data_IF_046525727786
#
_entry.id   IF_046525727786
#
_cell.length_a   1.000
_cell.length_b   1.000
_cell.length_c   1.000
_cell.angle_alpha   90.00
_cell.angle_beta   90.00
_cell.angle_gamma   90.00
#
_symmetry.space_group_name_H-M   'P 1'
#
loop_
_entity.id
_entity.type
_entity.pdbx_description
1 polymer ?
#
# COMPACT_ATOMS: atom_id res chain seq x y z
N UNK A 1 4.48 14.05 -20.11
CA UNK A 1 5.05 13.27 -19.50
C UNK A 1 6.40 12.18 -20.11
N UNK A 2 7.26 12.24 -19.12
CA UNK A 2 8.48 12.00 -19.20
C UNK A 2 8.81 10.21 -18.94
N UNK A 3 8.89 9.62 -20.29
CA UNK A 3 9.01 7.86 -20.47
C UNK A 3 10.19 7.71 -19.60
N UNK A 4 10.62 7.62 -18.40
CA UNK A 4 12.15 7.46 -17.67
C UNK A 4 11.65 7.09 -16.16
N UNK A 5 10.81 8.19 -15.90
CA UNK A 5 10.67 7.88 -14.29
C UNK A 5 9.31 7.85 -13.54
N UNK A 6 8.52 6.78 -14.59
CA UNK A 6 7.17 6.20 -13.67
C UNK A 6 7.37 5.41 -12.51
N UNK A 7 7.60 6.10 -11.03
CA UNK A 7 8.46 5.01 -10.57
C UNK A 7 7.50 4.38 -9.69
N UNK A 8 7.89 2.87 -9.93
CA UNK A 8 7.46 1.90 -8.88
C UNK A 8 6.81 2.46 -7.53
N UNK A 9 5.64 3.41 -7.01
CA UNK A 9 5.49 3.58 -6.08
C UNK A 9 4.36 3.96 -6.31
N UNK A 10 3.49 3.19 -6.60
CA UNK A 10 1.83 3.45 -6.82
C UNK A 10 1.16 3.04 -5.07
N UNK A 11 1.25 3.53 -4.03
CA UNK A 11 0.56 3.07 -3.10
C UNK A 11 -0.60 3.24 -2.65
N UNK A 12 -1.68 3.57 -2.39
CA UNK A 12 -2.60 3.66 -1.65
C UNK A 12 -3.38 3.07 -0.41
N UNK A 13 -3.71 4.18 0.60
CA UNK A 13 -3.76 3.64 1.62
C UNK A 13 -5.20 4.59 2.32
N UNK A 14 -5.93 3.87 3.96
CA UNK A 14 -6.82 4.06 3.76
C UNK A 14 -6.61 6.21 4.12
N UNK A 15 -7.37 6.85 3.72
CA UNK A 15 -6.81 8.61 3.98
C UNK A 15 -6.89 8.76 4.73
N UNK A 16 -8.22 8.57 5.84
CA UNK A 16 -8.39 9.24 7.48
C UNK A 16 -7.54 8.01 8.50
N UNK A 17 -6.51 7.15 8.05
CA UNK A 17 -6.17 6.56 9.01
C UNK A 17 -5.18 7.25 9.86
N UNK A 18 -5.33 6.97 11.60
CA UNK A 18 -5.24 7.63 12.85
C UNK A 18 -5.86 8.90 13.34
N UNK A 19 -6.71 8.82 11.93
CA UNK A 19 -7.68 10.39 12.51
C UNK A 19 -9.32 9.86 12.91
N UNK A 20 -9.97 8.73 11.50
CA UNK A 20 -11.20 8.82 12.03
C UNK A 20 -11.36 7.71 12.21
N UNK A 21 -11.29 6.47 12.99
CA UNK A 21 -11.22 5.02 14.03
C UNK A 21 -10.20 4.33 12.79
N UNK A 22 -10.51 3.03 12.32
CA UNK A 22 -9.44 2.15 11.71
C UNK A 22 -8.77 1.25 13.02
N UNK A 23 -8.36 0.15 12.67
CA UNK A 23 -7.99 -0.91 13.89
C UNK A 23 -5.98 -0.69 14.04
N UNK A 24 -5.93 0.37 12.80
CA UNK A 24 -4.32 0.74 13.09
C UNK A 24 -4.27 2.27 12.35
N UNK A 25 -2.94 2.70 12.59
CA UNK A 25 -2.68 4.05 12.18
C UNK A 25 -1.37 3.64 10.77
N UNK A 26 -1.40 3.65 9.53
CA UNK A 26 -1.00 2.87 8.52
C UNK A 26 -0.17 3.90 8.13
N UNK A 27 0.25 5.30 8.55
CA UNK A 27 0.58 6.05 8.25
C UNK A 27 2.78 5.94 7.91
N UNK A 28 2.92 5.23 9.04
CA UNK A 28 4.57 4.89 8.94
C UNK A 28 4.57 3.66 8.60
N UNK A 29 3.43 3.05 8.25
CA UNK A 29 3.94 1.52 7.26
C UNK A 29 4.15 2.21 5.82
N UNK A 30 3.09 3.09 5.49
CA UNK A 30 3.27 3.66 4.02
C UNK A 30 4.77 4.15 4.31
N UNK A 31 5.18 4.87 5.13
CA UNK A 31 6.42 5.23 4.55
C UNK A 31 7.12 4.25 4.78
N UNK A 32 7.36 3.08 5.10
CA UNK A 32 8.41 2.31 5.72
C UNK A 32 8.76 1.77 4.19
N UNK A 33 7.17 0.98 3.83
CA UNK A 33 7.19 0.68 2.29
C UNK A 33 7.37 1.42 1.53
N UNK A 34 7.48 2.63 1.45
CA UNK A 34 8.01 3.51 0.04
C UNK A 34 9.59 3.19 -0.01
N UNK A 35 9.98 3.17 1.11
CA UNK A 35 11.34 3.04 1.49
C UNK A 35 12.24 2.11 1.02
N UNK A 36 11.66 0.95 1.58
CA UNK A 36 11.74 -0.67 1.31
C UNK A 36 11.57 -1.22 -0.31
N UNK A 37 10.77 -0.03 -1.07
CA UNK A 37 10.48 -0.31 -2.33
C UNK A 37 11.39 0.14 -3.21
N UNK A 38 12.08 1.51 -2.57
CA UNK A 38 13.32 2.32 -3.35
C UNK A 38 14.68 1.70 -2.64
N UNK A 39 14.65 0.86 -1.74
CA UNK A 39 16.06 0.17 -1.60
C UNK A 39 16.02 -1.17 -1.84
N UNK A 40 15.30 -1.61 -2.67
CA UNK A 40 15.50 -2.96 -3.89
C UNK A 40 14.91 -2.99 -5.18
N UNK A 41 16.66 -2.90 -5.82
CA UNK A 41 16.88 -2.51 -7.18
C UNK A 41 15.92 -3.48 -7.95
N UNK A 42 15.37 -4.95 -7.09
CA UNK A 42 14.65 -5.80 -8.20
C UNK A 42 12.97 -5.25 -8.41
N UNK A 43 12.98 -4.54 -7.58
CA UNK A 43 11.48 -4.33 -7.44
C UNK A 43 11.45 -2.82 -8.40
N UNK A 44 12.63 -2.46 -8.95
CA UNK A 44 12.45 -1.28 -10.01
C UNK A 44 11.94 -1.81 -11.25
N UNK A 45 11.26 -3.08 -11.37
CA UNK A 45 11.48 -3.63 -12.60
C UNK A 45 10.05 -3.77 -13.05
N UNK A 46 9.33 -3.67 -12.09
CA UNK A 46 7.72 -4.15 -11.85
C UNK A 46 6.91 -2.80 -12.61
N UNK A 47 5.98 -3.42 -13.14
CA UNK A 47 5.19 -2.61 -13.81
C UNK A 47 4.31 -1.36 -13.46
N UNK A 48 4.62 -0.26 -14.13
CA UNK A 48 4.61 1.17 -13.91
C UNK A 48 2.90 1.22 -13.43
N UNK A 49 2.28 -0.25 -13.82
CA UNK A 49 0.88 -0.11 -13.07
C UNK A 49 0.91 -0.66 -11.69
N UNK A 50 1.64 -1.73 -11.33
CA UNK A 50 1.43 -2.44 -10.44
C UNK A 50 1.16 -1.72 -8.61
N UNK A 51 -0.05 -1.72 -8.26
CA UNK A 51 -0.78 -1.46 -6.92
C UNK A 51 -0.58 -1.64 -5.87
N UNK A 52 -0.07 -0.99 -4.96
CA UNK A 52 0.15 -1.71 -3.30
C UNK A 52 -1.08 -0.73 -2.47
N UNK A 53 -1.88 -1.40 -1.90
CA UNK A 53 -2.83 -1.41 -1.05
C UNK A 53 -2.74 -1.59 0.43
N UNK A 54 -3.40 -0.67 1.55
CA UNK A 54 -3.06 -0.05 2.60
C UNK A 54 -4.36 -0.06 3.41
N UNK A 55 -4.95 -0.81 3.99
CA UNK A 55 -6.01 -0.76 4.08
C UNK A 55 -6.33 -0.45 6.26
N UNK A 56 -6.34 0.30 6.74
CA UNK A 56 -6.25 0.68 8.28
C UNK A 56 -7.61 -0.54 8.63
N UNK A 57 -8.26 -0.99 8.10
CA UNK A 57 -9.42 -2.63 8.79
C UNK A 57 -10.82 -1.75 8.49
N UNK A 58 -11.23 -0.46 8.30
CA UNK A 58 -12.07 -0.39 7.16
C UNK A 58 -12.90 -0.45 5.81
N UNK A 59 -11.79 -0.93 5.25
CA UNK A 59 -11.88 -1.41 3.83
C UNK A 59 -12.09 -0.42 3.30
N UNK A 60 -12.11 0.82 2.77
CA UNK A 60 -12.05 1.88 1.90
C UNK A 60 -10.72 1.85 0.99
N UNK A 61 -9.73 0.46 1.12
CA UNK A 61 -8.84 0.25 0.31
C UNK A 61 -8.97 -1.13 -0.68
N UNK A 62 -9.68 -2.25 0.27
CA UNK A 62 -9.15 -3.40 0.38
C UNK A 62 -10.15 -3.78 -0.98
N UNK A 63 -10.92 -2.98 -1.43
CA UNK A 63 -12.17 -3.35 -2.55
C UNK A 63 -11.28 -2.45 -4.19
N UNK A 64 -10.00 -1.98 -3.58
CA UNK A 64 -9.60 -1.29 -5.38
C UNK A 64 -9.40 -2.31 -5.88
N UNK A 65 -8.82 -3.34 -5.89
CA UNK A 65 -8.03 -4.66 -7.06
C UNK A 65 -6.36 -4.12 -6.51
N UNK A 66 -6.02 -4.18 -5.52
CA UNK A 66 -4.35 -3.86 -5.63
C UNK A 66 -3.87 -5.17 -5.89
N UNK A 67 -3.00 -5.14 -6.44
CA UNK A 67 -1.87 -6.19 -7.07
C UNK A 67 -1.18 -7.11 -5.77
N UNK A 68 -0.97 -6.11 -4.86
CA UNK A 68 -0.49 -6.49 -3.63
C UNK A 68 -1.48 -5.69 -2.75
N UNK A 69 -2.28 -5.97 -1.63
CA UNK A 69 -2.67 -5.17 -0.26
C UNK A 69 -2.54 -5.79 0.91
N UNK A 70 -2.79 -5.18 1.94
CA UNK A 70 -2.99 -5.37 3.33
C UNK A 70 -4.31 -4.72 3.73
N UNK A 71 -4.85 -5.64 4.41
CA UNK A 71 -6.34 -4.98 5.24
C UNK A 71 -6.26 -5.48 7.15
N UNK A 72 -6.09 -4.44 7.70
CA UNK A 72 -5.69 -4.66 9.38
C UNK A 72 -6.72 -5.08 9.57
N UNK A 73 -6.57 -6.38 10.77
CA UNK A 73 -7.74 -7.34 11.51
C UNK A 73 -7.65 -7.13 12.68
N UNK A 74 -6.65 -6.63 13.24
CA UNK A 74 -6.65 -5.80 14.80
C UNK A 74 -5.52 -4.79 14.83
N UNK A 75 -4.64 -4.20 15.66
CA UNK A 75 -3.64 -3.36 15.90
C UNK A 75 -2.29 -3.64 15.41
N UNK A 76 -2.38 -5.06 15.36
CA UNK A 76 -1.20 -5.88 15.11
C UNK A 76 -0.88 -6.77 13.83
N UNK A 77 -1.92 -7.62 13.25
CA UNK A 77 -2.44 -7.72 12.30
C UNK A 77 -3.19 -7.83 11.06
N UNK A 78 -2.79 -7.58 9.98
CA UNK A 78 -3.38 -7.67 8.57
C UNK A 78 -3.78 -9.01 7.76
N UNK A 79 -4.87 -9.10 7.33
CA UNK A 79 -5.01 -10.11 6.32
C UNK A 79 -4.03 -9.61 4.57
N UNK A 80 -3.23 -10.84 4.40
CA UNK A 80 -2.72 -10.33 2.83
C UNK A 80 -3.31 -10.06 1.73
N UNK A 81 -3.20 -9.79 0.79
CA UNK A 81 -4.69 -9.53 -0.43
C UNK A 81 -3.72 -9.78 -1.16
N UNK A 82 -4.24 -10.46 -2.71
CA UNK A 82 -2.77 -10.60 -3.91
C UNK A 82 -3.92 -10.58 -4.55
N UNK A 83 -3.28 -10.27 -6.19
CA UNK A 83 -3.47 -11.03 -7.68
C UNK A 83 -4.94 -9.78 -7.45
N UNK A 84 -5.40 -8.77 -6.93
CA UNK A 84 -6.38 -7.51 -7.38
C UNK A 84 -6.86 -7.19 -8.93
#
# INVERSE_FOLDING_TARGET
PSATHERVRNIVASPLSGRAGGLCDTRELVAALDTALQEDPALEHLPGRFLFGVDDGRGDVSGLGADVGIHAVDSSSAALLLAG
#
